data_IF_608281735802
#
_entry.id   IF_608281735802
#
_cell.length_a   1.000
_cell.length_b   1.000
_cell.length_c   1.000
_cell.angle_alpha   90.00
_cell.angle_beta   90.00
_cell.angle_gamma   90.00
#
_symmetry.space_group_name_H-M   'P 1'
#
loop_
_entity.id
_entity.type
_entity.pdbx_description
1 polymer ?
#
# COMPACT_ATOMS: atom_id res chain seq x y z
N UNK A 1 -27.46 19.35 12.66
CA UNK A 1 -26.43 19.94 11.54
C UNK A 1 -25.37 19.19 12.10
N UNK A 2 -24.86 17.53 11.79
CA UNK A 2 -23.92 17.00 12.38
C UNK A 2 -22.57 17.54 11.29
N UNK A 3 -21.51 17.91 12.24
CA UNK A 3 -20.24 18.30 11.45
C UNK A 3 -19.56 16.97 11.71
N UNK A 4 -19.13 16.32 10.37
CA UNK A 4 -18.11 15.41 10.30
C UNK A 4 -16.83 15.74 10.44
N UNK A 5 -15.98 15.57 11.12
CA UNK A 5 -15.12 15.50 11.51
C UNK A 5 -13.82 14.75 10.83
N UNK A 6 -12.97 15.13 9.99
CA UNK A 6 -12.21 14.18 9.32
C UNK A 6 -10.53 14.00 9.91
N UNK A 7 -10.31 12.62 10.37
CA UNK A 7 -9.18 13.22 11.57
C UNK A 7 -8.32 12.17 10.50
N UNK A 8 -7.65 13.46 10.50
CA UNK A 8 -6.57 13.74 9.82
C UNK A 8 -5.39 12.46 10.44
N UNK A 9 -3.99 12.27 9.83
CA UNK A 9 -3.03 11.85 10.52
C UNK A 9 -2.12 12.27 11.30
N UNK A 10 -2.38 14.37 11.00
CA UNK A 10 -1.83 15.14 11.82
C UNK A 10 -2.60 15.20 13.23
N UNK A 11 -3.88 15.14 13.45
CA UNK A 11 -4.54 14.78 14.24
C UNK A 11 -4.96 13.83 15.38
N UNK A 12 -4.26 12.48 14.58
CA UNK A 12 -3.39 11.74 15.38
C UNK A 12 -2.25 11.69 16.05
N UNK A 13 -1.27 12.43 15.42
CA UNK A 13 -0.32 12.86 15.66
C UNK A 13 -0.54 13.94 17.02
N UNK A 14 -1.17 14.55 16.94
CA UNK A 14 -1.25 15.80 17.90
C UNK A 14 -1.84 15.20 19.13
N UNK A 15 -3.14 14.05 18.81
CA UNK A 15 -3.32 13.36 20.20
C UNK A 15 -2.80 12.50 20.75
N UNK A 16 -1.02 12.24 19.95
CA UNK A 16 -0.40 11.37 21.11
C UNK A 16 0.77 12.28 21.35
N UNK A 17 1.17 13.76 20.75
CA UNK A 17 1.57 14.88 21.36
C UNK A 17 1.06 15.06 22.77
N UNK A 18 -0.12 15.20 22.54
CA UNK A 18 -0.97 15.56 24.36
C UNK A 18 -0.83 14.61 25.04
N UNK A 19 -0.57 12.93 25.09
CA UNK A 19 -0.22 12.15 25.97
C UNK A 19 1.04 12.78 26.47
N UNK A 20 1.80 12.87 25.33
CA UNK A 20 3.25 13.76 26.03
C UNK A 20 3.42 14.54 26.82
N UNK A 21 2.13 15.32 26.77
CA UNK A 21 2.86 16.69 27.89
C UNK A 21 1.63 16.74 29.30
N UNK A 22 1.06 15.10 29.08
CA UNK A 22 0.42 14.98 30.49
C UNK A 22 1.21 14.31 32.20
N UNK A 23 2.25 13.84 30.92
CA UNK A 23 3.73 13.29 31.72
C UNK A 23 4.59 14.04 32.38
N UNK A 24 4.24 15.02 32.70
CA UNK A 24 4.89 16.20 33.22
C UNK A 24 5.04 15.96 34.86
N UNK A 25 4.10 15.76 35.70
CA UNK A 25 4.04 16.30 37.14
C UNK A 25 4.13 15.20 38.17
N UNK A 26 4.77 13.47 37.62
CA UNK A 26 4.59 12.67 38.81
C UNK A 26 5.21 11.81 38.32
N UNK A 27 6.61 11.51 38.99
CA UNK A 27 8.02 10.96 38.80
C UNK A 27 7.64 9.53 38.49
N UNK A 28 9.22 9.18 37.21
CA UNK A 28 9.56 7.80 37.13
C UNK A 28 8.82 6.81 36.52
N UNK A 29 8.46 7.23 35.34
CA UNK A 29 8.14 5.83 34.41
C UNK A 29 9.03 6.47 33.22
N UNK A 30 10.24 5.54 32.71
CA UNK A 30 10.79 5.02 31.37
C UNK A 30 9.87 5.96 30.32
N UNK A 31 10.29 6.98 29.79
CA UNK A 31 10.18 7.63 28.02
C UNK A 31 11.12 7.61 27.75
N UNK A 32 11.26 6.14 27.44
CA UNK A 32 12.07 5.37 25.60
C UNK A 32 12.00 6.31 24.46
N UNK A 33 12.44 7.53 24.47
CA UNK A 33 12.18 8.34 23.18
C UNK A 33 13.18 7.35 22.56
N UNK A 34 12.60 6.63 21.34
CA UNK A 34 13.78 5.96 20.29
C UNK A 34 13.78 6.93 19.25
N UNK A 35 15.04 7.41 20.03
CA UNK A 35 15.90 8.43 18.72
C UNK A 35 17.80 7.80 18.95
N UNK A 36 17.76 7.21 19.03
CA UNK A 36 19.52 6.70 18.85
C UNK A 36 20.07 6.91 17.47
N UNK A 37 21.01 7.29 17.18
CA UNK A 37 21.70 7.67 15.76
C UNK A 37 22.93 6.92 16.31
N UNK A 38 22.96 5.38 16.64
CA UNK A 38 24.21 4.89 16.53
C UNK A 38 25.15 4.76 14.92
N UNK A 39 25.94 5.99 15.08
CA UNK A 39 27.03 5.93 14.06
C UNK A 39 28.50 4.46 13.96
N UNK A 40 28.18 3.76 13.18
CA UNK A 40 29.26 2.29 13.26
C UNK A 40 30.24 2.53 12.31
N UNK A 41 31.66 3.08 13.14
CA UNK A 41 32.42 3.31 12.01
C UNK A 41 33.56 2.24 11.78
N UNK A 42 33.47 1.72 10.78
CA UNK A 42 33.91 0.64 9.80
C UNK A 42 32.64 -0.43 9.05
N UNK A 43 31.57 0.01 8.94
CA UNK A 43 30.72 -0.88 8.36
C UNK A 43 31.12 -0.64 6.62
N UNK A 44 31.49 -1.91 6.23
CA UNK A 44 31.85 -1.87 4.54
C UNK A 44 30.17 -2.36 4.30
N UNK A 45 29.49 -0.82 3.40
CA UNK A 45 28.27 -0.89 3.22
C UNK A 45 28.38 -1.87 1.72
N UNK A 46 28.40 -3.02 1.72
CA UNK A 46 28.20 -3.32 0.78
C UNK A 46 26.42 -2.85 0.09
N UNK A 47 26.39 -2.00 -0.91
CA UNK A 47 25.43 -1.79 -1.49
C UNK A 47 25.16 -3.17 -2.28
N UNK A 48 23.89 -3.26 -1.30
CA UNK A 48 23.61 -4.54 -2.28
C UNK A 48 22.69 -4.01 -3.66
N UNK A 49 21.96 -4.55 -4.72
CA UNK A 49 21.43 -4.87 -5.68
C UNK A 49 20.04 -4.57 -5.33
N UNK A 50 19.51 -3.23 -6.12
CA UNK A 50 17.65 -2.92 -6.10
C UNK A 50 17.45 -3.87 -6.10
N UNK A 51 16.72 -5.08 -6.34
CA UNK A 51 16.19 -5.70 -7.11
C UNK A 51 14.11 -5.87 -7.54
N UNK A 52 14.27 -4.74 -7.78
CA UNK A 52 12.57 -4.58 -8.23
C UNK A 52 11.81 -4.91 -9.46
N UNK A 53 11.26 -5.85 -9.02
CA UNK A 53 10.49 -6.50 -10.57
C UNK A 53 8.91 -6.13 -10.12
N UNK A 54 8.28 -6.74 -11.28
CA UNK A 54 6.94 -6.13 -11.30
C UNK A 54 5.70 -6.89 -12.30
N UNK A 55 5.02 -7.39 -11.78
CA UNK A 55 3.84 -8.12 -12.66
C UNK A 55 2.82 -7.04 -13.20
N UNK A 56 1.59 -7.36 -13.74
CA UNK A 56 0.88 -6.13 -13.92
C UNK A 56 -0.78 -6.72 -14.80
N UNK A 57 -1.57 -6.50 -14.60
CA UNK A 57 -2.66 -6.97 -15.50
C UNK A 57 -3.33 -5.54 -15.88
N UNK A 58 -3.91 -5.53 -17.20
CA UNK A 58 -4.07 -4.17 -17.31
C UNK A 58 -5.56 -4.68 -18.95
N UNK A 59 -6.96 -3.68 -18.29
CA UNK A 59 -7.99 -3.72 -18.67
C UNK A 59 -8.19 -2.24 -19.21
N UNK A 60 -9.15 -2.48 -20.36
CA UNK A 60 -9.75 -1.09 -21.19
C UNK A 60 -11.42 -1.57 -21.33
N UNK A 61 -12.31 -0.61 -21.21
CA UNK A 61 -13.77 -0.64 -21.05
C UNK A 61 -13.95 0.83 -22.31
N UNK A 62 -14.62 0.31 -23.35
CA UNK A 62 -14.88 1.10 -24.37
C UNK A 62 -15.90 0.87 -25.09
N UNK A 63 -16.50 1.31 -26.27
CA UNK A 63 -17.43 1.05 -26.66
C UNK A 63 -18.10 -0.14 -26.84
N UNK A 64 -17.30 -1.55 -26.99
CA UNK A 64 -17.42 -2.67 -27.34
C UNK A 64 -17.32 -3.46 -25.95
N UNK A 65 -17.31 -3.03 -25.02
CA UNK A 65 -17.19 -3.60 -23.61
C UNK A 65 -15.57 -3.70 -22.88
N UNK A 66 -15.26 -4.51 -21.77
CA UNK A 66 -14.15 -4.83 -21.02
C UNK A 66 -13.48 -5.80 -22.26
N UNK A 67 -12.16 -5.39 -22.32
CA UNK A 67 -10.95 -5.79 -23.06
C UNK A 67 -10.19 -6.23 -22.27
N UNK A 68 -8.64 -6.75 -22.28
CA UNK A 68 -7.41 -7.11 -21.83
C UNK A 68 -6.75 -6.68 -23.08
N UNK A 69 -5.48 -5.84 -22.21
CA UNK A 69 -5.08 -5.34 -23.22
C UNK A 69 -3.48 -6.11 -22.91
N UNK A 70 -3.15 -6.11 -21.89
CA UNK A 70 -1.61 -6.24 -21.74
C UNK A 70 -1.86 -7.43 -20.22
N UNK A 71 -1.02 -8.28 -20.08
CA UNK A 71 -0.82 -8.40 -18.92
C UNK A 71 0.91 -8.93 -19.16
N UNK A 72 1.57 -9.19 -17.46
CA UNK A 72 2.84 -9.73 -17.31
C UNK A 72 2.72 -10.75 -15.81
N UNK A 73 3.18 -12.22 -15.62
CA UNK A 73 3.23 -12.91 -16.90
C UNK A 73 2.01 -13.40 -18.06
N UNK A 74 2.51 -13.29 -19.18
CA UNK A 74 1.70 -14.05 -20.23
C UNK A 74 1.96 -14.79 -21.08
N UNK A 75 1.83 -15.85 -20.94
CA UNK A 75 2.98 -16.92 -21.48
C UNK A 75 2.51 -17.97 -22.84
N UNK A 76 0.82 -17.42 -22.63
CA UNK A 76 0.29 -18.21 -23.93
C UNK A 76 -0.31 -17.01 -24.81
N UNK A 77 0.16 -15.67 -24.56
CA UNK A 77 -0.42 -14.61 -25.61
C UNK A 77 -1.77 -14.53 -25.24
N UNK A 78 -2.91 -15.07 -24.36
CA UNK A 78 -3.92 -14.33 -24.35
C UNK A 78 -4.38 -12.77 -23.78
N UNK A 79 -3.56 -11.86 -23.58
CA UNK A 79 -3.63 -10.74 -22.74
C UNK A 79 -4.16 -10.83 -21.37
N UNK A 80 -4.22 -12.46 -20.81
CA UNK A 80 -4.47 -12.00 -19.09
C UNK A 80 -3.22 -12.61 -18.62
N UNK A 81 -3.20 -12.29 -17.15
CA UNK A 81 -2.51 -13.07 -16.62
C UNK A 81 -2.13 -14.24 -15.86
N UNK A 82 -1.32 -14.71 -16.38
CA UNK A 82 -0.59 -16.23 -15.70
C UNK A 82 -0.65 -16.12 -14.46
N UNK A 83 -1.16 -17.32 -13.93
CA UNK A 83 -1.37 -17.95 -12.05
C UNK A 83 0.04 -17.32 -12.21
N UNK A 84 0.61 -16.91 -10.97
CA UNK A 84 1.48 -16.16 -9.83
C UNK A 84 1.38 -17.55 -8.61
N UNK A 85 2.47 -18.13 -8.47
CA UNK A 85 3.15 -18.97 -7.60
C UNK A 85 3.92 -18.63 -6.81
N UNK A 86 3.56 -18.61 -5.31
CA UNK A 86 4.20 -17.86 -4.18
C UNK A 86 5.58 -19.00 -3.73
N UNK A 87 6.30 -18.78 -2.90
CA UNK A 87 7.45 -19.58 -2.92
C UNK A 87 7.26 -20.76 -1.91
N UNK A 88 6.21 -20.45 -1.16
CA UNK A 88 5.67 -21.63 -0.54
C UNK A 88 4.74 -22.81 -1.09
N UNK A 89 3.86 -22.56 -2.30
CA UNK A 89 3.56 -23.23 -3.37
C UNK A 89 4.46 -24.01 -4.43
N UNK A 90 5.37 -22.87 -4.50
CA UNK A 90 6.58 -23.75 -5.28
C UNK A 90 7.62 -25.05 -4.72
N UNK A 91 7.80 -24.36 -3.42
CA UNK A 91 8.74 -25.51 -2.49
C UNK A 91 7.70 -26.57 -2.52
N UNK A 92 6.43 -26.99 -2.42
CA UNK A 92 5.71 -27.67 -2.24
C UNK A 92 5.32 -28.37 -3.72
N UNK A 93 5.20 -28.11 -4.46
CA UNK A 93 4.94 -28.58 -6.03
C UNK A 93 6.22 -27.36 -6.55
N UNK A 94 7.20 -27.72 -7.39
CA UNK A 94 8.23 -26.64 -8.26
C UNK A 94 7.48 -27.42 -9.84
N UNK A 95 6.49 -28.57 -9.81
CA UNK A 95 6.26 -28.65 -11.16
C UNK A 95 5.72 -27.72 -11.63
N UNK A 96 4.75 -26.50 -10.85
CA UNK A 96 3.82 -25.72 -11.28
C UNK A 96 4.71 -24.71 -12.12
N UNK A 97 5.73 -24.23 -12.12
CA UNK A 97 6.73 -23.92 -13.61
C UNK A 97 7.28 -25.06 -13.99
N UNK A 98 7.33 -25.67 -14.45
CA UNK A 98 8.46 -26.74 -15.04
C UNK A 98 9.63 -27.21 -14.33
N UNK A 99 9.71 -26.98 -13.23
CA UNK A 99 10.97 -26.95 -12.64
C UNK A 99 10.81 -28.48 -12.16
N UNK A 100 11.99 -29.10 -12.00
CA UNK A 100 12.41 -30.78 -11.53
C UNK A 100 11.34 -30.58 -10.38
N UNK A 101 11.19 -32.23 -9.87
CA UNK A 101 10.79 -32.78 -8.40
C UNK A 101 11.85 -32.18 -7.31
N UNK A 102 13.07 -32.52 -7.60
CA UNK A 102 14.50 -32.31 -6.84
C UNK A 102 14.59 -30.84 -6.60
N UNK A 103 14.22 -29.86 -7.82
CA UNK A 103 14.82 -28.32 -7.94
C UNK A 103 15.32 -28.00 -6.32
N UNK A 104 16.78 -27.44 -6.48
CA UNK A 104 17.22 -27.01 -5.18
C UNK A 104 16.24 -25.66 -4.52
N UNK A 105 16.50 -25.35 -3.32
CA UNK A 105 16.34 -23.62 -3.28
C UNK A 105 16.87 -22.49 -3.75
N UNK A 106 17.48 -22.39 -4.71
CA UNK A 106 18.37 -21.38 -5.35
C UNK A 106 17.14 -21.34 -7.20
N UNK A 107 17.15 -22.88 -7.51
CA UNK A 107 16.30 -22.99 -8.28
C UNK A 107 15.16 -22.28 -8.29
N UNK A 108 14.48 -22.51 -6.81
CA UNK A 108 12.86 -22.18 -6.93
C UNK A 108 12.92 -20.60 -6.64
N UNK A 109 13.36 -20.35 -6.16
CA UNK A 109 14.01 -18.65 -5.78
C UNK A 109 14.17 -18.27 -6.73
N UNK A 110 14.96 -18.60 -7.92
CA UNK A 110 14.98 -18.35 -9.01
C UNK A 110 13.92 -18.00 -10.61
N UNK A 111 13.37 -19.22 -10.07
CA UNK A 111 11.90 -19.40 -10.60
C UNK A 111 11.12 -18.71 -10.31
N UNK A 112 10.91 -18.95 -8.77
CA UNK A 112 10.22 -17.35 -8.55
C UNK A 112 9.66 -16.00 -8.63
N UNK A 113 11.21 -15.31 -9.11
CA UNK A 113 12.05 -14.23 -9.41
C UNK A 113 11.67 -14.10 -10.93
N UNK A 114 11.42 -15.01 -11.62
CA UNK A 114 11.33 -14.91 -13.17
C UNK A 114 10.31 -14.99 -13.48
N UNK A 115 8.85 -15.10 -12.30
CA UNK A 115 7.52 -14.97 -12.75
C UNK A 115 7.30 -13.42 -12.84
N UNK A 116 8.41 -12.48 -12.61
CA UNK A 116 8.50 -10.90 -12.67
C UNK A 116 9.01 -10.51 -13.72
N UNK A 117 8.56 -9.03 -14.36
CA UNK A 117 9.51 -8.51 -15.03
C UNK A 117 10.55 -7.21 -14.48
N UNK A 118 11.59 -7.84 -14.77
CA UNK A 118 12.40 -6.31 -14.79
C UNK A 118 12.53 -5.05 -15.50
N UNK A 119 12.20 -4.76 -14.81
CA UNK A 119 11.71 -3.04 -15.31
C UNK A 119 12.87 -1.96 -15.43
N UNK A 120 13.41 -1.39 -16.09
CA UNK A 120 13.13 -1.45 -17.43
C UNK A 120 13.34 -2.11 -18.61
N UNK A 121 14.19 -3.12 -18.13
CA UNK A 121 14.59 -3.60 -19.10
C UNK A 121 14.20 -4.77 -19.97
N UNK A 122 12.74 -5.17 -19.27
CA UNK A 122 11.75 -6.32 -19.88
C UNK A 122 10.74 -5.59 -20.58
N UNK A 123 10.86 -3.96 -20.39
CA UNK A 123 9.59 -3.01 -21.26
C UNK A 123 10.26 -2.88 -22.57
N UNK A 124 9.38 -3.39 -23.60
CA UNK A 124 9.85 -3.08 -24.95
C UNK A 124 8.75 -1.64 -25.49
N UNK A 125 8.02 -1.53 -24.72
CA UNK A 125 6.69 -0.40 -24.83
C UNK A 125 6.27 0.35 -23.38
N UNK A 126 6.09 1.57 -23.45
CA UNK A 126 5.02 1.97 -22.14
C UNK A 126 4.40 0.84 -21.79
N UNK A 127 4.11 0.97 -20.43
CA UNK A 127 3.50 -0.08 -19.71
C UNK A 127 1.69 0.50 -20.20
N UNK A 128 1.11 1.36 -20.25
CA UNK A 128 0.36 1.94 -20.69
C UNK A 128 0.25 2.61 -22.43
N UNK A 129 -0.20 2.34 -23.09
CA UNK A 129 -0.09 2.78 -24.35
C UNK A 129 -1.66 2.42 -24.79
N UNK A 130 -2.86 3.60 -24.88
CA UNK A 130 -4.27 3.27 -25.25
C UNK A 130 -3.97 4.53 -26.42
N UNK A 131 -4.69 3.51 -27.83
CA UNK A 131 -4.83 4.17 -28.89
C UNK A 131 -6.57 4.75 -28.97
N UNK A 132 -6.87 5.97 -29.32
CA UNK A 132 -8.32 5.87 -30.03
C UNK A 132 -9.10 6.19 -28.65
N UNK A 133 -8.65 6.72 -27.87
CA UNK A 133 -9.51 7.45 -26.66
C UNK A 133 -10.65 7.79 -26.34
N UNK A 134 -11.87 7.56 -26.31
CA UNK A 134 -13.05 8.27 -26.62
C UNK A 134 -13.91 9.06 -25.24
N UNK A 135 -14.06 9.90 -25.29
CA UNK A 135 -15.43 10.63 -24.16
C UNK A 135 -16.11 9.40 -23.19
N UNK A 136 -15.73 9.25 -22.58
CA UNK A 136 -16.60 8.05 -21.45
C UNK A 136 -15.83 6.60 -21.22
N UNK A 137 -14.86 6.24 -21.79
CA UNK A 137 -13.83 5.50 -21.48
C UNK A 137 -13.22 4.80 -20.93
N UNK A 138 -13.25 4.37 -19.73
CA UNK A 138 -12.17 4.10 -18.57
C UNK A 138 -11.14 3.03 -18.61
N UNK A 139 -9.78 2.61 -18.11
CA UNK A 139 -8.91 1.54 -17.94
C UNK A 139 -8.76 0.75 -16.47
N UNK A 140 -7.77 0.37 -16.09
CA UNK A 140 -7.57 0.01 -15.14
C UNK A 140 -6.32 -0.80 -15.51
N UNK A 141 -4.80 -0.40 -14.54
CA UNK A 141 -3.78 -0.90 -14.40
C UNK A 141 -3.48 -1.49 -12.65
N UNK A 142 -3.92 -2.71 -12.71
CA UNK A 142 -2.90 -3.05 -11.19
C UNK A 142 -1.78 -3.74 -11.47
N UNK A 143 -0.79 -2.81 -10.59
CA UNK A 143 0.54 -3.74 -10.79
C UNK A 143 0.84 -4.22 -9.12
N UNK A 144 1.40 -4.91 -8.88
CA UNK A 144 2.19 -5.99 -8.07
C UNK A 144 3.68 -5.45 -7.87
N UNK A 145 4.57 -4.86 -7.00
CA UNK A 145 5.80 -4.38 -6.90
C UNK A 145 6.19 -5.24 -5.74
N UNK A 146 7.57 -6.26 -6.36
CA UNK A 146 7.87 -7.21 -5.76
C UNK A 146 9.87 -6.52 -5.66
N UNK A 147 9.75 -6.32 -4.21
CA UNK A 147 11.33 -5.95 -3.69
C UNK A 147 12.37 -7.15 -3.30
N UNK A 148 13.03 -7.16 -3.64
CA UNK A 148 14.36 -8.52 -3.56
C UNK A 148 15.07 -8.14 -2.60
N UNK A 149 16.12 -8.52 -1.83
CA UNK A 149 17.56 -8.32 -1.44
C UNK A 149 17.26 -7.48 -0.31
N UNK A 150 16.96 -6.22 -0.67
CA UNK A 150 16.79 -5.01 0.51
C UNK A 150 15.56 -4.43 0.81
N UNK A 151 15.10 -3.85 2.06
CA UNK A 151 14.21 -3.32 2.39
C UNK A 151 14.07 -2.11 1.29
N UNK A 152 13.10 -1.01 1.09
CA UNK A 152 13.33 -0.21 0.43
C UNK A 152 11.98 0.55 0.44
N UNK A 153 12.23 2.22 0.05
CA UNK A 153 10.97 2.75 0.23
C UNK A 153 10.54 2.91 -1.59
N UNK A 154 9.05 2.95 -1.52
CA UNK A 154 8.90 3.05 -3.22
C UNK A 154 8.29 4.63 -3.30
N UNK A 155 8.68 5.76 -4.11
CA UNK A 155 8.05 6.54 -4.04
C UNK A 155 7.75 6.58 -5.79
N UNK A 156 6.42 7.43 -5.97
CA UNK A 156 5.90 7.39 -7.59
C UNK A 156 5.89 9.03 -7.76
N UNK A 157 6.18 8.85 -8.88
CA UNK A 157 6.14 10.80 -9.76
C UNK A 157 5.69 10.26 -11.20
N UNK A 158 5.01 11.22 -11.39
CA UNK A 158 4.63 11.64 -13.08
C UNK A 158 4.74 12.88 -13.47
N UNK A 159 4.81 13.21 -14.54
CA UNK A 159 5.53 14.20 -15.48
C UNK A 159 4.53 13.85 -16.64
N UNK A 160 4.33 14.95 -17.25
CA UNK A 160 3.68 15.81 -18.11
C UNK A 160 4.77 15.66 -19.46
N UNK A 161 5.32 15.16 -20.65
CA UNK A 161 6.33 15.21 -21.23
C UNK A 161 5.97 15.75 -22.63
N UNK A 162 4.81 15.22 -23.05
CA UNK A 162 4.07 16.33 -24.16
C UNK A 162 2.68 16.21 -24.16
N UNK A 163 2.11 17.13 -25.18
CA UNK A 163 0.66 17.11 -25.00
C UNK A 163 0.07 18.07 -26.26
N UNK A 164 0.56 16.89 -27.19
CA UNK A 164 0.51 17.40 -28.73
C UNK A 164 -1.02 16.94 -29.20
N UNK A 165 -1.22 17.49 -30.09
CA UNK A 165 -3.13 17.72 -30.87
C UNK A 165 -2.87 16.66 -32.34
N UNK A 166 -3.27 15.39 -32.24
CA UNK A 166 -3.36 14.51 -33.25
C UNK A 166 -3.86 14.88 -34.61
N UNK A 167 -4.33 14.63 -35.70
CA UNK A 167 -5.66 14.78 -36.60
C UNK A 167 -6.86 14.88 -36.13
N UNK A 168 -7.28 16.05 -36.62
CA UNK A 168 -9.01 16.07 -35.97
C UNK A 168 -10.18 15.22 -36.97
N UNK A 169 -10.57 14.43 -36.45
CA UNK A 169 -11.49 13.66 -37.02
C UNK A 169 -13.09 13.95 -37.42
N UNK A 170 -13.67 13.62 -38.22
CA UNK A 170 -15.04 14.51 -38.52
C UNK A 170 -15.75 14.64 -37.64
N UNK A 171 -16.21 13.89 -36.63
CA UNK A 171 -17.31 14.46 -35.43
C UNK A 171 -16.45 15.64 -34.73
N UNK A 172 -15.03 15.54 -34.60
CA UNK A 172 -14.06 17.14 -33.81
C UNK A 172 -14.72 17.93 -34.36
N UNK A 173 -14.41 18.16 -35.51
CA UNK A 173 -14.38 19.39 -36.58
C UNK A 173 -15.32 20.08 -36.71
N UNK A 174 -16.49 19.90 -36.12
CA UNK A 174 -17.84 20.42 -36.27
C UNK A 174 -18.01 21.01 -34.35
N UNK A 175 -16.75 20.99 -33.60
CA UNK A 175 -17.05 21.05 -31.61
C UNK A 175 -15.78 21.41 -31.24
N UNK A 176 -14.96 21.37 -32.08
CA UNK A 176 -13.40 22.01 -31.64
C UNK A 176 -13.16 23.25 -32.18
N UNK A 177 -12.36 23.83 -31.54
CA UNK A 177 -12.08 25.31 -32.12
C UNK A 177 -10.46 25.36 -31.59
N UNK A 178 -9.95 25.00 -31.42
CA UNK A 178 -8.63 24.64 -30.95
C UNK A 178 -8.07 23.42 -31.39
N UNK A 179 -7.95 23.58 -32.62
CA UNK A 179 -7.21 22.09 -33.50
C UNK A 179 -6.12 22.53 -34.05
N UNK A 180 -5.06 23.07 -32.29
CA UNK A 180 -3.91 23.08 -32.69
C UNK A 180 -3.01 22.56 -31.46
N UNK A 181 -3.62 21.85 -30.60
CA UNK A 181 -3.55 22.36 -29.03
C UNK A 181 -4.27 21.11 -28.31
N UNK A 182 -3.38 20.09 -28.23
CA UNK A 182 -3.70 18.64 -27.28
C UNK A 182 -4.91 19.30 -25.97
N UNK A 183 -5.92 18.63 -26.05
CA UNK A 183 -6.78 18.68 -25.03
C UNK A 183 -7.08 17.56 -23.98
N UNK A 184 -6.74 16.61 -24.20
CA UNK A 184 -6.76 15.30 -23.68
C UNK A 184 -6.27 15.30 -22.24
N UNK A 185 -5.19 15.42 -22.14
CA UNK A 185 -4.72 15.65 -20.99
C UNK A 185 -5.55 16.19 -19.67
N UNK A 186 -5.83 17.51 -19.78
CA UNK A 186 -7.05 18.11 -19.08
C UNK A 186 -8.38 17.35 -18.55
N UNK A 187 -8.66 16.11 -19.74
CA UNK A 187 -10.24 15.43 -19.78
C UNK A 187 -9.56 14.10 -18.62
N UNK A 188 -8.49 13.89 -19.17
CA UNK A 188 -7.97 12.48 -18.30
C UNK A 188 -8.22 12.58 -16.84
N UNK A 189 -8.82 11.54 -15.82
CA UNK A 189 -8.76 11.54 -14.64
C UNK A 189 -8.17 10.86 -14.17
N UNK A 190 -6.75 9.93 -13.21
CA UNK A 190 -6.51 9.71 -12.46
C UNK A 190 -6.76 9.28 -11.28
N UNK A 191 -6.86 8.15 -11.05
CA UNK A 191 -6.92 7.71 -9.23
C UNK A 191 -5.61 6.30 -9.20
N UNK A 192 -5.22 6.43 -8.27
CA UNK A 192 -4.36 5.18 -7.39
C UNK A 192 -4.92 4.80 -6.11
N UNK A 193 -4.53 4.19 -6.03
CA UNK A 193 -4.98 3.46 -4.58
C UNK A 193 -3.95 2.21 -4.35
N UNK A 194 -3.97 1.76 -3.29
CA UNK A 194 -3.40 0.43 -2.59
C UNK A 194 -4.35 -0.68 -2.32
N UNK A 195 -4.49 -1.79 -3.08
CA UNK A 195 -5.25 -2.80 -3.24
C UNK A 195 -4.39 -3.78 -1.70
N UNK A 196 -5.72 -4.12 -0.72
CA UNK A 196 -4.63 -4.61 0.81
C UNK A 196 -5.26 -6.34 0.59
N UNK A 197 -5.96 -6.27 -0.41
CA UNK A 197 -6.42 -8.16 -0.37
C UNK A 197 -6.82 -8.79 -1.58
N UNK A 198 -6.03 -7.64 -2.81
CA UNK A 198 -5.70 -8.52 -4.13
C UNK A 198 -7.27 -8.48 -4.91
N UNK A 199 -7.87 -8.04 -4.60
CA UNK A 199 -9.23 -8.59 -5.27
C UNK A 199 -9.80 -7.68 -6.16
N UNK A 200 -8.75 -6.41 -6.61
CA UNK A 200 -8.89 -5.74 -7.85
C UNK A 200 -9.92 -4.53 -7.57
N UNK A 201 -10.29 -4.71 -6.58
CA UNK A 201 -11.64 -3.53 -5.96
C UNK A 201 -11.14 -2.23 -5.05
N UNK A 202 -11.62 -1.39 -5.32
CA UNK A 202 -11.42 0.03 -4.61
C UNK A 202 -12.56 -0.49 -3.22
N UNK A 203 -11.19 -0.68 -2.34
CA UNK A 203 -11.87 -1.01 -1.01
C UNK A 203 -12.19 0.25 -0.45
N UNK A 204 -13.02 0.61 0.46
CA UNK A 204 -13.41 1.75 1.48
C UNK A 204 -12.50 1.61 2.85
N UNK A 205 -11.90 2.55 2.84
CA UNK A 205 -10.77 2.76 3.93
C UNK A 205 -10.74 1.87 5.53
N UNK A 206 -10.11 0.95 5.24
CA UNK A 206 -10.05 -0.38 6.31
C UNK A 206 -10.18 0.46 7.39
N UNK A 207 -11.15 -0.03 8.53
CA UNK A 207 -11.40 0.69 9.85
C UNK A 207 -10.05 0.00 10.18
N UNK A 208 -9.18 0.93 11.02
CA UNK A 208 -7.84 0.74 11.80
C UNK A 208 -8.30 -0.24 13.41
N UNK A 209 -7.53 -1.20 13.25
CA UNK A 209 -7.62 -2.25 14.45
C UNK A 209 -7.11 -2.04 15.53
N UNK A 210 -7.45 -1.35 16.50
CA UNK A 210 -6.71 -1.14 17.92
C UNK A 210 -7.18 -2.21 19.10
N UNK A 211 -5.60 -2.36 19.35
CA UNK A 211 -5.77 -3.09 20.87
C UNK A 211 -4.76 -2.27 21.88
N UNK A 212 -5.89 -1.99 22.96
CA UNK A 212 -5.41 -1.06 23.81
C UNK A 212 -5.19 -2.34 25.16
N UNK A 213 -3.70 -2.45 25.65
CA UNK A 213 -2.72 -3.23 26.78
C UNK A 213 -3.67 -2.15 28.10
N UNK A 214 -4.09 -2.62 28.89
CA UNK A 214 -3.70 -1.59 29.68
C UNK A 214 -3.50 -2.77 31.31
N UNK A 215 -2.38 -1.86 31.99
CA UNK A 215 -1.26 -2.46 33.05
C UNK A 215 -2.84 -2.48 34.09
N UNK A 216 -3.04 -3.52 34.98
CA UNK A 216 -3.82 -3.10 36.31
C UNK A 216 -2.73 -3.93 37.75
N UNK A 217 -2.10 -4.43 37.55
CA UNK A 217 -0.63 -4.21 37.97
C UNK A 217 -0.46 -3.60 39.53
N UNK A 218 -0.09 -3.79 40.82
CA UNK A 218 -0.52 -3.07 41.76
C UNK A 218 0.25 -2.08 42.17
N UNK A 219 1.40 -1.72 41.13
CA UNK A 219 2.17 -0.45 40.81
C UNK A 219 1.05 0.79 40.40
N UNK A 220 -0.25 0.15 39.67
CA UNK A 220 -0.63 0.93 39.09
C UNK A 220 -1.61 1.51 39.99
N UNK A 221 -2.20 0.82 41.28
CA UNK A 221 -3.20 1.01 42.04
C UNK A 221 -2.33 1.70 43.23
N UNK A 222 -1.60 1.38 43.66
CA UNK A 222 -0.53 2.00 44.55
C UNK A 222 -0.59 3.70 44.49
N UNK A 223 -0.45 4.37 43.70
CA UNK A 223 -0.44 5.63 43.59
C UNK A 223 -1.84 6.00 43.59
N UNK A 224 -2.38 7.14 43.84
CA UNK A 224 -3.77 7.84 43.89
C UNK A 224 -3.81 8.47 42.66
N UNK A 225 -5.10 8.16 41.85
CA UNK A 225 -5.52 8.89 40.48
C UNK A 225 -4.44 8.45 39.37
N UNK A 226 -3.82 7.63 39.65
CA UNK A 226 -2.79 6.61 38.33
C UNK A 226 -3.26 6.18 37.78
N UNK A 227 -4.31 5.10 38.32
CA UNK A 227 -5.61 3.99 37.49
C UNK A 227 -6.45 5.21 36.68
N UNK A 228 -7.12 6.21 37.45
CA UNK A 228 -8.19 6.95 37.01
C UNK A 228 -7.64 7.52 35.62
N UNK A 229 -5.99 8.49 35.48
CA UNK A 229 -5.92 8.71 34.60
C UNK A 229 -5.33 7.93 33.08
N UNK A 230 -5.20 6.58 33.37
CA UNK A 230 -5.34 5.64 32.46
C UNK A 230 -6.60 5.57 31.73
N UNK A 231 -7.55 4.98 32.42
CA UNK A 231 -9.08 4.89 32.18
C UNK A 231 -9.29 6.16 31.19
N UNK A 232 -9.05 7.51 31.90
CA UNK A 232 -9.45 8.63 31.05
C UNK A 232 -8.77 8.87 29.52
N UNK A 233 -7.61 8.42 30.01
CA UNK A 233 -6.75 8.29 28.85
C UNK A 233 -6.99 7.22 27.72
N UNK A 234 -7.77 6.22 27.86
CA UNK A 234 -8.05 4.95 27.27
C UNK A 234 -9.57 5.66 26.06
N UNK A 235 -10.59 6.24 27.44
CA UNK A 235 -11.52 6.88 26.94
C UNK A 235 -11.35 8.05 25.84
N UNK A 236 -10.23 8.57 26.34
CA UNK A 236 -10.13 9.22 25.13
C UNK A 236 -9.58 9.40 24.14
N UNK A 237 -9.11 8.08 23.71
CA UNK A 237 -8.39 7.68 22.70
C UNK A 237 -9.40 6.67 22.05
N UNK A 238 -10.54 6.57 22.42
CA UNK A 238 -11.35 5.58 21.57
C UNK A 238 -12.38 6.54 21.52
N UNK A 239 -12.50 7.76 21.99
CA UNK A 239 -13.31 8.62 21.61
C UNK A 239 -12.62 9.44 20.33
N UNK A 240 -11.34 10.15 20.42
CA UNK A 240 -10.47 10.39 19.38
C UNK A 240 -10.65 9.55 17.66
N UNK A 241 -11.14 8.12 18.14
CA UNK A 241 -10.43 7.27 17.22
C UNK A 241 -12.38 6.89 16.58
N UNK A 242 -13.08 7.26 17.37
CA UNK A 242 -14.58 7.46 16.36
C UNK A 242 -14.83 5.97 16.14
N UNK A 243 -15.39 6.38 14.91
CA UNK A 243 -15.70 5.28 13.96
C UNK A 243 -15.15 4.92 13.04
N UNK A 244 -13.57 5.04 12.70
CA UNK A 244 -12.90 5.26 12.06
C UNK A 244 -12.01 4.05 12.14
N UNK A 245 -11.91 3.28 13.58
CA UNK A 245 -11.40 2.30 13.64
C UNK A 245 -12.39 1.51 14.61
N UNK A 246 -12.06 0.16 15.18
CA UNK A 246 -12.73 -0.77 15.75
C UNK A 246 -11.58 -0.76 16.98
N UNK A 247 -11.88 -0.56 18.41
CA UNK A 247 -11.20 -1.15 19.34
C UNK A 247 -11.24 -1.54 20.70
N UNK A 248 -10.15 -2.44 20.77
CA UNK A 248 -10.71 -3.57 21.88
C UNK A 248 -9.88 -3.40 23.11
N UNK A 249 -10.09 -3.45 24.05
CA UNK A 249 -9.45 -3.54 25.19
C UNK A 249 -9.30 -4.69 25.82
N UNK A 250 -7.80 -4.81 26.46
CA UNK A 250 -7.19 -5.90 27.01
C UNK A 250 -6.75 -5.24 28.26
N UNK A 251 -6.86 -5.75 29.43
CA UNK A 251 -6.13 -5.22 30.73
C UNK A 251 -5.15 -6.61 31.27
N UNK A 252 -4.09 -6.55 31.51
CA UNK A 252 -2.90 -7.80 32.26
C UNK A 252 -2.69 -7.19 33.69
N UNK A 253 -2.91 -8.00 34.65
CA UNK A 253 -1.86 -8.73 35.74
C UNK A 253 -1.19 -9.77 35.97
N UNK A 254 -0.15 -9.64 36.02
CA UNK A 254 1.06 -10.98 36.18
C UNK A 254 0.57 -11.83 35.47
N UNK A 255 1.08 -11.92 34.56
CA UNK A 255 0.85 -13.34 33.10
C UNK A 255 -0.30 -13.47 33.03
N UNK A 256 -1.56 -13.22 33.27
CA UNK A 256 -2.51 -13.30 32.32
C UNK A 256 -3.30 -11.96 31.41
N UNK A 257 -3.73 -12.14 30.25
CA UNK A 257 -4.08 -11.52 29.19
C UNK A 257 -5.80 -12.11 29.86
N UNK A 258 -6.35 -10.88 30.08
CA UNK A 258 -7.76 -11.11 30.34
C UNK A 258 -8.77 -10.09 29.17
N UNK A 259 -9.55 -10.63 28.26
CA UNK A 259 -10.28 -9.94 27.77
C UNK A 259 -11.69 -9.47 28.58
N UNK A 260 -11.39 -7.90 28.39
CA UNK A 260 -12.79 -7.25 29.11
C UNK A 260 -14.40 -7.23 28.36
N UNK A 261 -14.67 -7.98 29.10
CA UNK A 261 -16.32 -8.48 28.50
C UNK A 261 -16.99 -7.00 28.34
#
# INVERSE_FOLDING_TARGET
MTKKIQLSRRTLLASMGAIGAGAALGGAGTMALFNDEEVFEGNQLMAGELDLKVDWQQTYYGPDGLVYVSAFPDTDGDDHQDTLYTREELRADPTLLDLPQDASEADIEDAYRGQFADVPNDLEAPLIDLQDVKPGDHGEVTFSVHLFDNPAYMWMHGDLVANDENDVNEPESHVDDTDDVGELADAIKARLWYDEDGDNVLDGAAKLDVAVALDTSGSMLSEEGKFQSMLDGAIALRDALGSAANVSLVDFRSGALRPST
#
